data_IF_353822367648
#
_entry.id   IF_353822367648
#
_cell.length_a   1.000
_cell.length_b   1.000
_cell.length_c   1.000
_cell.angle_alpha   90.00
_cell.angle_beta   90.00
_cell.angle_gamma   90.00
#
_symmetry.space_group_name_H-M   'P 1'
#
loop_
_entity.id
_entity.type
_entity.pdbx_description
1 polymer ?
#
# COMPACT_ATOMS: atom_id res chain seq x y z
N UNK A 1 6.91 -12.78 26.60
CA UNK A 1 6.81 -13.48 25.52
C UNK A 1 7.91 -13.62 25.39
N UNK A 2 8.39 -14.74 24.97
CA UNK A 2 9.74 -15.35 25.11
C UNK A 2 10.68 -14.56 23.94
N UNK A 3 10.39 -14.20 22.83
CA UNK A 3 11.00 -13.46 21.47
C UNK A 3 10.50 -11.72 21.61
N UNK A 4 9.80 -10.99 22.39
CA UNK A 4 9.87 -10.11 22.24
C UNK A 4 8.36 -10.10 21.15
N UNK A 5 7.94 -10.44 20.37
CA UNK A 5 7.23 -10.41 19.35
C UNK A 5 5.72 -10.80 20.20
N UNK A 6 4.92 -9.37 19.10
CA UNK A 6 3.47 -9.27 20.02
C UNK A 6 2.46 -10.23 19.11
N UNK A 7 2.70 -10.09 17.14
CA UNK A 7 1.92 -10.60 16.61
C UNK A 7 3.16 -11.38 15.60
N UNK A 8 2.06 -12.65 14.84
CA UNK A 8 2.81 -13.22 13.74
C UNK A 8 2.04 -13.10 13.03
N UNK A 9 2.58 -13.15 11.31
CA UNK A 9 2.25 -12.93 10.40
C UNK A 9 2.38 -13.56 9.07
N UNK A 10 1.88 -14.67 8.83
CA UNK A 10 2.07 -15.84 7.94
C UNK A 10 1.90 -15.67 6.80
N UNK A 11 3.00 -15.64 5.50
CA UNK A 11 2.39 -15.60 4.42
C UNK A 11 1.92 -16.59 3.90
N UNK A 12 0.76 -16.08 2.55
CA UNK A 12 -0.28 -17.47 2.25
C UNK A 12 -0.11 -17.62 0.84
N UNK A 13 -0.33 -18.23 -0.26
CA UNK A 13 0.18 -18.72 -1.58
C UNK A 13 -0.28 -17.43 -2.26
N UNK A 14 0.81 -16.94 -2.93
CA UNK A 14 1.12 -15.76 -4.13
C UNK A 14 -0.07 -15.44 -4.75
N UNK A 15 -0.52 -14.39 -4.81
CA UNK A 15 -1.29 -14.04 -6.03
C UNK A 15 -2.26 -15.13 -6.97
N UNK A 16 -2.73 -16.37 -5.84
CA UNK A 16 -3.55 -17.49 -6.14
C UNK A 16 -4.57 -17.13 -7.15
N UNK A 17 -5.16 -16.72 -7.12
CA UNK A 17 -6.38 -15.84 -8.01
C UNK A 17 -5.99 -15.52 -8.97
N UNK A 18 -4.95 -14.92 -9.56
CA UNK A 18 -4.10 -15.24 -10.94
C UNK A 18 -4.59 -15.76 -11.89
N UNK A 19 -5.06 -15.63 -13.09
CA UNK A 19 -5.16 -16.52 -13.48
C UNK A 19 -4.13 -17.40 -14.83
N UNK A 20 -2.55 -16.91 -15.19
CA UNK A 20 -1.64 -17.48 -15.71
C UNK A 20 -2.05 -18.69 -16.29
N UNK A 21 -2.79 -18.72 -17.37
CA UNK A 21 -3.60 -19.95 -18.31
C UNK A 21 -4.11 -20.67 -17.33
N UNK A 22 -4.42 -20.09 -16.83
CA UNK A 22 -5.75 -21.05 -15.70
C UNK A 22 -7.01 -20.57 -15.80
N UNK A 23 -8.40 -21.54 -15.41
CA UNK A 23 -9.50 -20.67 -15.31
C UNK A 23 -9.83 -20.53 -14.29
N UNK A 24 -10.43 -19.21 -14.03
CA UNK A 24 -11.44 -18.75 -12.76
C UNK A 24 -11.61 -19.55 -11.80
N UNK A 25 -12.48 -21.06 -11.89
CA UNK A 25 -12.74 -22.25 -11.14
C UNK A 25 -11.36 -22.37 -10.76
N UNK A 26 -10.36 -22.90 -11.35
CA UNK A 26 -9.10 -23.77 -10.98
C UNK A 26 -8.26 -22.91 -9.67
N UNK A 27 -8.19 -21.16 -10.08
CA UNK A 27 -7.27 -20.08 -9.36
C UNK A 27 -8.55 -19.76 -7.81
N UNK A 28 -9.82 -19.59 -7.86
CA UNK A 28 -10.35 -19.50 -6.53
C UNK A 28 -10.46 -21.11 -5.86
N UNK A 29 -10.43 -22.30 -6.78
CA UNK A 29 -10.19 -23.61 -5.94
C UNK A 29 -8.83 -23.59 -5.31
N UNK A 30 -8.15 -23.51 -5.86
CA UNK A 30 -6.34 -22.77 -5.42
C UNK A 30 -6.64 -21.58 -3.81
N UNK A 31 -7.58 -20.85 -4.75
CA UNK A 31 -7.20 -19.75 -3.48
C UNK A 31 -7.92 -20.40 -2.09
N UNK A 32 -9.02 -20.81 -2.12
CA UNK A 32 -10.06 -21.37 -1.06
C UNK A 32 -9.13 -22.37 -0.37
N UNK A 33 -8.57 -23.22 -1.12
CA UNK A 33 -7.51 -24.51 -0.89
C UNK A 33 -7.17 -24.09 0.68
N UNK A 34 -6.80 -23.28 0.67
CA UNK A 34 -5.76 -22.37 1.97
C UNK A 34 -6.43 -22.44 3.25
N UNK A 35 -7.97 -22.37 2.67
CA UNK A 35 -8.67 -22.02 4.48
C UNK A 35 -8.22 -22.65 5.74
N UNK A 36 -8.10 -24.14 5.21
CA UNK A 36 -7.84 -25.14 6.71
C UNK A 36 -6.65 -24.93 7.27
N UNK A 37 -5.73 -24.18 6.60
CA UNK A 37 -4.35 -24.00 7.00
C UNK A 37 -4.11 -22.50 7.75
N UNK A 38 -5.12 -21.84 6.79
CA UNK A 38 -5.05 -20.54 7.68
C UNK A 38 -6.15 -20.24 9.21
N UNK A 39 -7.59 -21.30 8.87
CA UNK A 39 -7.91 -21.22 10.22
C UNK A 39 -6.71 -21.81 11.25
N UNK A 40 -6.13 -23.44 11.14
CA UNK A 40 -5.47 -23.57 12.25
C UNK A 40 -4.23 -21.92 12.43
N UNK A 41 -3.75 -21.30 11.66
CA UNK A 41 -3.06 -20.16 12.08
C UNK A 41 -3.75 -19.41 12.49
N UNK A 42 -5.07 -18.50 12.72
CA UNK A 42 -5.82 -17.77 13.46
C UNK A 42 -6.16 -18.59 15.07
N UNK A 43 -6.28 -19.99 14.73
CA UNK A 43 -6.49 -20.92 15.96
C UNK A 43 -5.74 -20.86 17.13
N UNK A 44 -4.37 -20.52 16.90
CA UNK A 44 -2.92 -20.19 17.78
C UNK A 44 -2.90 -18.74 17.64
N UNK A 45 -3.74 -17.84 17.66
CA UNK A 45 -3.69 -16.37 17.46
C UNK A 45 -2.79 -15.58 16.15
N UNK A 46 -2.13 -16.27 15.36
CA UNK A 46 -1.55 -15.97 14.09
C UNK A 46 -2.66 -15.10 13.12
N UNK A 47 -1.61 -14.63 12.38
CA UNK A 47 -2.41 -13.99 11.36
C UNK A 47 -2.22 -14.23 9.66
N UNK A 48 -2.63 -14.09 8.81
CA UNK A 48 -2.15 -14.15 7.50
C UNK A 48 -2.51 -12.70 5.93
N UNK A 49 -1.40 -12.91 5.88
CA UNK A 49 -1.16 -12.04 4.67
C UNK A 49 -0.99 -12.52 3.62
N UNK A 50 -1.27 -11.75 2.10
CA UNK A 50 -1.40 -12.54 0.66
C UNK A 50 -1.27 -11.61 -0.20
N UNK A 51 -0.24 -11.28 -1.00
CA UNK A 51 -0.19 -10.50 -2.53
C UNK A 51 -1.18 -10.98 -2.80
N UNK A 52 -2.26 -10.34 -4.01
CA UNK A 52 -3.43 -10.74 -4.46
C UNK A 52 -4.23 -9.24 -4.79
N UNK A 53 -5.28 -9.76 -5.25
CA UNK A 53 -6.33 -8.82 -5.81
C UNK A 53 -7.66 -8.14 -5.09
N UNK A 54 -7.53 -7.21 -5.38
CA UNK A 54 -8.97 -6.36 -5.28
C UNK A 54 -10.07 -7.02 -5.78
N UNK A 55 -11.21 -6.68 -5.32
CA UNK A 55 -12.88 -6.99 -5.99
C UNK A 55 -12.78 -5.96 -6.61
N UNK A 56 -13.22 -6.29 -7.60
CA UNK A 56 -13.97 -4.78 -9.25
C UNK A 56 -14.06 -5.71 -10.07
N UNK A 57 -13.72 -5.03 -11.36
CA UNK A 57 -14.18 -5.38 -12.68
C UNK A 57 -12.59 -6.02 -13.29
N UNK A 58 -12.34 -7.05 -13.91
CA UNK A 58 -11.49 -7.21 -14.65
C UNK A 58 -11.81 -8.04 -15.50
N UNK A 59 -10.79 -7.49 -16.75
CA UNK A 59 -11.61 -7.71 -18.31
C UNK A 59 -13.40 -7.90 -18.71
N UNK A 60 -13.90 -7.01 -18.29
CA UNK A 60 -15.61 -7.28 -17.86
C UNK A 60 -16.16 -7.68 -17.22
N UNK A 61 -15.32 -8.48 -16.21
CA UNK A 61 -15.94 -9.35 -15.60
C UNK A 61 -15.81 -9.28 -14.03
N UNK A 62 -16.92 -9.12 -13.00
CA UNK A 62 -17.18 -8.58 -11.82
C UNK A 62 -16.49 -9.97 -11.16
N UNK A 63 -14.80 -9.39 -10.18
CA UNK A 63 -14.12 -10.59 -9.60
C UNK A 63 -14.83 -10.06 -8.08
N UNK A 64 -14.73 -11.30 -7.23
CA UNK A 64 -14.60 -10.87 -5.79
C UNK A 64 -13.79 -10.57 -5.26
N UNK A 65 -12.69 -10.60 -5.65
CA UNK A 65 -11.29 -10.41 -5.17
C UNK A 65 -11.00 -11.37 -4.20
N UNK A 66 -9.64 -11.21 -3.21
CA UNK A 66 -9.55 -12.07 -1.89
C UNK A 66 -10.39 -12.04 -1.11
N UNK A 67 -10.79 -10.42 -1.17
CA UNK A 67 -12.06 -10.41 0.29
C UNK A 67 -13.31 -11.06 0.42
N UNK A 68 -13.63 -11.09 -1.02
CA UNK A 68 -15.17 -11.88 -1.12
C UNK A 68 -14.91 -13.48 -1.12
N UNK A 69 -14.02 -13.92 -0.69
CA UNK A 69 -13.52 -15.68 -0.79
C UNK A 69 -12.72 -16.31 0.86
N UNK A 70 -12.20 -15.07 1.19
CA UNK A 70 -11.23 -14.84 2.52
C UNK A 70 -11.06 -14.15 3.46
N UNK A 71 -11.90 -13.08 3.12
CA UNK A 71 -12.16 -11.74 4.01
C UNK A 71 -12.48 -12.00 5.44
N UNK A 72 -13.17 -12.92 5.88
CA UNK A 72 -13.10 -13.22 6.85
C UNK A 72 -11.97 -13.72 8.14
N UNK A 73 -11.01 -14.50 7.47
CA UNK A 73 -9.96 -15.18 8.15
C UNK A 73 -8.46 -14.79 7.56
N UNK A 74 -8.28 -13.78 6.11
CA UNK A 74 -7.37 -13.05 6.18
C UNK A 74 -7.23 -11.61 6.66
N UNK A 75 -6.03 -11.53 7.02
CA UNK A 75 -5.94 -10.06 8.31
C UNK A 75 -5.07 -8.97 7.41
N UNK A 76 -4.52 -9.13 6.46
CA UNK A 76 -4.02 -8.23 5.26
C UNK A 76 -3.61 -8.36 4.07
N UNK A 77 -4.14 -7.91 3.27
CA UNK A 77 -4.40 -7.84 1.43
C UNK A 77 -2.70 -7.19 1.18
N UNK A 78 -2.10 -7.59 0.27
CA UNK A 78 -1.24 -6.94 -0.15
C UNK A 78 -1.92 -6.54 -1.90
N UNK A 79 -3.15 -5.57 -1.67
CA UNK A 79 -3.48 -5.36 -3.10
C UNK A 79 -2.88 -4.89 -4.34
N UNK A 80 -3.14 -5.68 -5.55
CA UNK A 80 -2.55 -5.24 -6.98
C UNK A 80 -2.97 -4.52 -7.99
N UNK A 81 -2.05 -3.49 -7.85
CA UNK A 81 -2.27 -2.07 -9.02
C UNK A 81 -3.07 -1.27 -8.56
N UNK A 82 -3.73 -0.38 -8.93
CA UNK A 82 -4.24 1.30 -8.42
C UNK A 82 -5.17 1.06 -7.36
N UNK A 83 -5.22 1.77 -6.26
CA UNK A 83 -6.01 1.47 -4.90
C UNK A 83 -7.09 2.30 -5.34
N UNK A 84 -7.88 1.55 -4.39
CA UNK A 84 -9.62 2.04 -4.53
C UNK A 84 -10.17 1.96 -3.09
N UNK A 85 -10.65 3.42 -3.09
CA UNK A 85 -10.85 3.32 -1.32
C UNK A 85 -11.84 2.26 -0.69
N UNK A 86 -12.98 1.56 -2.22
CA UNK A 86 -14.07 0.45 -1.54
C UNK A 86 -13.27 -0.82 -1.20
N UNK A 87 -12.05 -0.82 -1.77
CA UNK A 87 -11.47 -2.31 -0.89
C UNK A 87 -10.94 -2.09 0.18
N UNK A 88 -9.96 -0.91 0.79
CA UNK A 88 -9.64 -0.37 2.12
C UNK A 88 -11.36 -0.40 2.79
N UNK A 89 -12.20 0.12 2.78
CA UNK A 89 -13.81 -0.27 3.11
C UNK A 89 -14.01 -1.42 3.83
N UNK A 90 -13.74 -2.31 2.63
CA UNK A 90 -14.08 -3.71 2.98
C UNK A 90 -13.26 -4.42 3.94
N UNK A 91 -11.69 -4.12 3.59
CA UNK A 91 -10.98 -4.72 4.77
C UNK A 91 -11.04 -4.68 6.44
N UNK A 92 -11.45 -2.89 6.43
CA UNK A 92 -11.53 -2.33 7.45
C UNK A 92 -12.74 -3.11 8.25
N UNK A 93 -13.73 -3.06 7.61
CA UNK A 93 -14.73 -3.78 8.25
C UNK A 93 -15.02 -4.56 9.16
N UNK A 94 -13.40 -5.43 8.59
CA UNK A 94 -13.61 -7.08 9.79
C UNK A 94 -12.30 -6.39 10.32
N UNK A 95 -11.63 -5.52 10.90
CA UNK A 95 -10.40 -5.29 11.18
C UNK A 95 -9.14 -5.69 10.85
N UNK A 96 -9.57 -6.27 9.13
CA UNK A 96 -8.22 -6.18 8.60
C UNK A 96 -7.49 -4.50 7.94
N UNK A 97 -6.21 -5.18 7.22
CA UNK A 97 -5.77 -3.75 6.56
C UNK A 97 -4.96 -4.38 4.90
N UNK A 98 -5.02 -3.36 4.40
CA UNK A 98 -4.82 -3.44 2.95
C UNK A 98 -3.56 -2.55 2.50
N UNK A 99 -2.78 -3.25 2.20
CA UNK A 99 -1.74 -1.94 1.25
C UNK A 99 -1.47 -2.33 0.03
N UNK A 100 -0.98 -1.42 -0.69
CA UNK A 100 -0.61 -1.80 -2.27
C UNK A 100 0.83 -1.86 -2.94
N UNK A 101 0.40 -2.56 -3.97
CA UNK A 101 1.94 -3.38 -4.38
C UNK A 101 1.61 -2.99 -6.30
N UNK A 102 2.69 -2.84 -6.95
CA UNK A 102 2.77 -3.06 -8.72
C UNK A 102 2.27 -1.92 -9.22
N UNK A 103 2.05 -0.73 -8.43
CA UNK A 103 1.21 0.42 -8.78
C UNK A 103 2.54 1.79 -9.16
N UNK A 104 3.61 1.48 -9.81
CA UNK A 104 4.01 0.07 -10.61
C UNK A 104 4.91 -0.41 -9.94
N UNK A 105 5.34 -1.73 -10.59
CA UNK A 105 6.21 -2.70 -10.03
C UNK A 105 8.03 -2.15 -10.12
N UNK A 106 8.69 -2.30 -9.27
CA UNK A 106 10.11 -2.08 -9.26
C UNK A 106 10.66 -1.82 -10.82
N UNK A 107 11.40 -1.35 -11.01
CA UNK A 107 12.29 -1.43 -12.57
C UNK A 107 11.93 0.01 -13.14
N UNK A 108 10.87 1.15 -12.99
CA UNK A 108 10.51 1.97 -14.47
C UNK A 108 11.46 3.25 -14.04
N UNK A 109 12.30 3.50 -12.84
CA UNK A 109 13.16 4.78 -12.83
C UNK A 109 12.18 5.81 -12.85
N UNK A 110 11.31 5.91 -12.23
CA UNK A 110 10.11 7.24 -12.77
C UNK A 110 10.17 7.44 -11.12
N UNK A 111 10.58 8.70 -10.55
CA UNK A 111 10.72 8.91 -8.87
C UNK A 111 9.29 9.72 -8.61
N UNK A 112 8.82 10.55 -9.56
CA UNK A 112 7.65 11.15 -9.64
C UNK A 112 6.35 10.37 -8.63
N UNK A 113 6.10 9.06 -10.31
CA UNK A 113 5.34 8.18 -10.16
C UNK A 113 5.71 7.27 -8.71
N UNK A 114 6.75 6.95 -8.53
CA UNK A 114 6.45 6.37 -6.80
C UNK A 114 6.00 7.02 -6.15
N UNK A 115 6.63 8.37 -5.65
CA UNK A 115 6.23 9.39 -4.85
C UNK A 115 4.52 9.42 -4.34
N UNK A 116 3.92 10.08 -5.74
CA UNK A 116 2.74 9.96 -5.58
C UNK A 116 1.57 9.04 -5.03
N UNK A 117 2.37 7.46 -5.60
CA UNK A 117 2.02 6.17 -5.65
C UNK A 117 1.51 5.62 -4.33
N UNK A 118 3.21 5.63 -3.90
CA UNK A 118 3.56 5.05 -2.40
C UNK A 118 3.37 6.29 -1.42
N UNK A 119 2.94 7.53 -1.74
CA UNK A 119 2.76 8.31 -0.69
C UNK A 119 1.21 8.35 -0.57
N UNK A 120 1.11 10.04 -1.01
CA UNK A 120 -0.32 10.50 -0.69
C UNK A 120 -1.83 9.72 -1.40
N UNK A 121 -1.19 9.26 -1.96
CA UNK A 121 -2.47 8.04 -3.03
C UNK A 121 -2.75 7.10 -2.44
N UNK A 122 -1.98 6.77 -1.45
CA UNK A 122 -2.03 6.05 -0.48
C UNK A 122 -3.40 5.79 0.42
N UNK A 123 -2.67 7.03 1.03
CA UNK A 123 -3.43 7.40 1.96
C UNK A 123 -4.95 8.28 1.46
N UNK A 124 -5.12 9.01 0.64
CA UNK A 124 -6.61 9.49 -0.02
C UNK A 124 -7.65 8.42 -0.22
N UNK A 125 -7.03 7.07 -0.75
CA UNK A 125 -8.24 6.16 -0.91
C UNK A 125 -8.07 4.65 0.70
N UNK A 126 -7.53 5.65 1.72
CA UNK A 126 -7.43 4.69 2.94
C UNK A 126 -6.69 3.57 2.86
N UNK A 127 -5.68 3.67 2.43
CA UNK A 127 -5.14 2.24 2.66
C UNK A 127 -4.18 2.44 3.58
N UNK A 128 -3.42 1.13 4.08
CA UNK A 128 -2.55 1.69 5.34
C UNK A 128 -0.73 1.32 5.15
N UNK A 129 -0.74 1.61 3.85
CA UNK A 129 0.47 2.07 3.31
C UNK A 129 0.87 1.09 1.81
N UNK A 130 2.21 1.15 1.63
CA UNK A 130 2.69 0.48 0.57
C UNK A 130 3.72 -0.49 0.86
N UNK A 131 3.68 -1.68 0.39
CA UNK A 131 4.61 -2.80 0.19
C UNK A 131 4.80 -3.34 -1.00
N UNK A 132 5.59 -3.15 -1.23
CA UNK A 132 6.73 -3.44 -2.61
C UNK A 132 6.71 -5.10 -3.11
N UNK A 133 6.96 -5.58 -4.24
CA UNK A 133 7.01 -7.23 -3.87
C UNK A 133 8.27 -7.39 -3.58
N UNK A 134 9.68 -6.88 -3.98
CA UNK A 134 10.92 -6.67 -3.52
C UNK A 134 11.65 -5.38 -2.98
N UNK A 135 12.02 -5.15 -1.76
CA UNK A 135 13.27 -4.01 -1.97
C UNK A 135 14.32 -4.19 -2.93
N UNK A 136 14.80 -5.40 -3.00
CA UNK A 136 15.69 -5.82 -3.87
C UNK A 136 15.40 -7.47 -4.22
N UNK A 137 16.20 -7.79 -5.41
CA UNK A 137 15.97 -9.65 -5.91
C UNK A 137 17.55 -9.61 -6.14
N UNK A 138 18.19 -10.25 -7.76
CA UNK A 138 19.63 -10.63 -7.96
C UNK A 138 20.67 -9.34 -8.38
N UNK A 139 21.53 -9.75 -8.25
CA UNK A 139 22.45 -8.20 -8.88
C UNK A 139 22.56 -8.29 -10.13
N UNK A 140 21.49 -6.53 -10.37
CA UNK A 140 22.32 -6.31 -11.33
C UNK A 140 20.74 -6.47 -11.92
N UNK A 141 20.91 -5.97 -13.50
CA UNK A 141 19.47 -5.69 -14.55
C UNK A 141 19.65 -6.70 -15.69
N UNK A 142 21.03 -7.38 -15.76
CA UNK A 142 21.29 -8.06 -16.65
C UNK A 142 20.93 -9.29 -16.69
N UNK A 143 20.58 -10.16 -16.03
CA UNK A 143 20.15 -11.30 -15.36
C UNK A 143 17.86 -11.30 -16.43
N UNK A 144 17.66 -10.19 -16.90
CA UNK A 144 16.04 -10.12 -16.96
C UNK A 144 15.75 -10.09 -18.08
N UNK A 145 14.93 -11.18 -18.83
CA UNK A 145 14.44 -10.85 -20.58
C UNK A 145 13.87 -9.60 -21.06
N UNK A 146 12.72 -8.88 -19.92
CA UNK A 146 12.03 -8.09 -20.32
C UNK A 146 11.38 -7.07 -19.65
N UNK A 147 11.61 -6.78 -18.22
CA UNK A 147 11.81 -5.59 -17.61
C UNK A 147 12.97 -5.97 -16.24
N UNK A 148 13.37 -4.63 -16.18
CA UNK A 148 14.51 -4.64 -15.54
C UNK A 148 13.50 -5.83 -13.53
N UNK A 149 14.89 -6.05 -12.57
CA UNK A 149 14.58 -7.01 -11.84
C UNK A 149 13.96 -6.25 -10.46
N UNK A 150 13.26 -5.50 -10.49
CA UNK A 150 12.09 -5.38 -9.49
C UNK A 150 13.12 -4.19 -8.44
N UNK A 151 14.52 -4.25 -8.68
CA UNK A 151 15.27 -3.82 -7.32
C UNK A 151 14.72 -2.30 -7.18
N UNK A 152 14.78 -2.31 -5.68
CA UNK A 152 14.64 -0.86 -5.52
C UNK A 152 15.74 -0.21 -5.17
N UNK A 153 17.29 -1.51 -4.79
CA UNK A 153 18.44 -0.23 -4.36
C UNK A 153 19.27 -1.13 -5.16
N UNK A 154 20.65 -1.22 -5.39
CA UNK A 154 22.08 -1.93 -6.16
C UNK A 154 22.73 -2.08 -4.64
N UNK A 155 23.30 -3.45 -4.24
CA UNK A 155 24.17 -3.45 -3.24
C UNK A 155 25.56 -2.90 -3.61
N UNK A 156 26.13 -2.69 -2.69
CA UNK A 156 27.53 -2.33 -3.01
C UNK A 156 28.38 -3.43 -2.06
N UNK A 157 29.68 -3.53 -1.81
CA UNK A 157 30.20 -4.05 -1.10
C UNK A 157 29.72 -3.97 0.32
N UNK A 158 30.01 -2.49 0.83
CA UNK A 158 29.35 -1.79 1.97
C UNK A 158 28.27 -1.24 2.47
N UNK A 159 27.29 -1.71 1.65
CA UNK A 159 26.08 -0.59 1.41
C UNK A 159 25.21 -0.82 0.24
N UNK A 160 24.26 -0.20 -0.18
CA UNK A 160 23.72 0.08 -1.33
C UNK A 160 23.76 1.62 -2.19
N UNK A 161 23.10 1.30 -3.62
CA UNK A 161 23.25 2.30 -4.07
C UNK A 161 21.21 2.84 -4.43
N UNK A 162 20.72 3.76 -4.18
CA UNK A 162 19.62 3.82 -3.94
C UNK A 162 19.02 4.50 -5.94
N UNK A 163 18.12 3.64 -5.95
CA UNK A 163 17.19 3.60 -7.58
C UNK A 163 16.81 5.21 -7.58
N UNK A 164 16.56 6.06 -9.04
CA UNK A 164 15.67 7.23 -9.01
C UNK A 164 14.44 6.67 -8.04
N UNK A 165 13.87 5.78 -8.55
CA UNK A 165 12.31 5.34 -8.32
C UNK A 165 12.28 4.80 -6.59
N UNK A 166 13.40 4.75 -6.13
CA UNK A 166 13.65 4.52 -4.79
C UNK A 166 13.41 5.72 -3.86
N UNK A 167 14.08 7.03 -4.45
CA UNK A 167 14.35 8.44 -4.31
C UNK A 167 12.65 8.58 -3.63
N UNK A 168 12.18 8.64 -5.26
CA UNK A 168 10.43 8.47 -5.21
C UNK A 168 9.49 7.87 -4.31
N UNK A 169 9.60 6.94 -3.50
CA UNK A 169 9.25 6.14 -2.93
C UNK A 169 9.05 6.58 -1.66
N UNK A 170 10.55 6.45 -1.47
CA UNK A 170 11.08 7.24 0.40
C UNK A 170 10.48 8.61 0.36
N UNK A 171 10.23 9.16 -0.35
CA UNK A 171 10.24 10.69 -0.84
C UNK A 171 8.02 10.51 -0.36
N UNK A 172 7.75 9.81 -0.93
CA UNK A 172 6.45 9.78 -0.61
C UNK A 172 6.07 9.16 1.05
N UNK A 173 7.02 8.68 1.05
CA UNK A 173 7.13 7.71 2.74
C UNK A 173 6.82 9.08 3.33
N UNK A 174 7.67 10.18 3.44
CA UNK A 174 7.92 11.45 3.95
C UNK A 174 6.90 12.50 3.63
N UNK A 175 6.26 12.10 2.60
CA UNK A 175 4.71 12.98 2.68
C UNK A 175 3.65 12.89 3.50
N UNK A 176 3.56 11.19 3.76
CA UNK A 176 3.21 10.57 4.37
C UNK A 176 3.49 11.21 6.20
N UNK A 177 4.25 10.81 6.28
CA UNK A 177 4.51 11.15 7.90
C UNK A 177 4.21 13.10 8.42
N UNK A 178 4.62 13.54 7.18
CA UNK A 178 4.50 15.28 7.32
C UNK A 178 2.67 15.05 7.37
N UNK A 179 1.83 14.78 6.39
CA UNK A 179 0.80 14.22 6.43
C UNK A 179 -0.11 13.84 8.19
N UNK A 180 0.56 12.73 8.58
CA UNK A 180 -0.04 12.39 9.84
C UNK A 180 0.62 13.11 10.83
N UNK A 181 1.71 13.98 10.87
CA UNK A 181 1.96 14.72 12.15
C UNK A 181 1.24 15.92 12.40
N UNK A 182 0.68 16.08 10.96
CA UNK A 182 -0.31 17.19 10.90
C UNK A 182 -2.26 16.71 11.66
N UNK A 183 -2.14 15.40 11.12
CA UNK A 183 -3.54 15.00 11.58
C UNK A 183 -3.54 14.74 12.88
N UNK A 184 -2.34 14.63 13.67
CA UNK A 184 -2.20 14.26 14.94
C UNK A 184 -2.21 15.63 15.70
N UNK A 185 -2.04 17.09 15.05
CA UNK A 185 -1.60 18.18 15.61
C UNK A 185 -3.30 18.31 15.71
N UNK A 186 -3.75 18.41 14.68
CA UNK A 186 -5.34 18.93 14.13
C UNK A 186 -6.52 17.88 15.73
N UNK A 187 -6.37 16.51 15.25
CA UNK A 187 -7.04 15.61 16.67
C UNK A 187 -6.27 16.42 18.00
N UNK A 188 -5.71 16.46 18.34
CA UNK A 188 -5.43 17.29 19.38
C UNK A 188 -5.60 18.93 20.11
N UNK A 189 -5.94 19.64 19.12
CA UNK A 189 -6.03 20.83 19.41
C UNK A 189 -7.60 21.32 19.39
N UNK A 190 -7.69 22.52 20.07
CA UNK A 190 -8.63 22.73 20.08
C UNK A 190 -9.43 23.61 18.66
N UNK A 191 -10.76 22.97 18.29
CA UNK A 191 -11.75 22.45 17.24
C UNK A 191 -12.35 24.10 16.97
N UNK A 192 -12.41 24.69 18.22
CA UNK A 192 -12.97 26.46 18.02
C UNK A 192 -12.33 27.17 17.36
N UNK A 193 -11.15 26.85 17.88
CA UNK A 193 -9.62 27.81 16.44
C UNK A 193 -9.74 28.05 15.35
N UNK A 194 -9.85 29.36 14.95
CA UNK A 194 -10.07 29.30 13.31
C UNK A 194 -9.04 28.31 12.06
N UNK A 195 -7.66 28.12 13.18
CA UNK A 195 -6.60 27.59 11.93
C UNK A 195 -6.91 26.18 12.13
N UNK A 196 -7.49 25.27 13.14
CA UNK A 196 -7.55 24.24 13.05
C UNK A 196 -8.39 23.64 12.13
N UNK A 197 -9.80 24.48 11.81
CA UNK A 197 -10.64 24.57 10.74
C UNK A 197 -10.34 24.53 9.45
N UNK A 198 -9.67 25.63 8.95
CA UNK A 198 -8.76 25.85 7.85
C UNK A 198 -7.65 24.37 7.64
N UNK A 199 -6.72 24.29 8.85
CA UNK A 199 -6.19 23.03 8.16
C UNK A 199 -6.75 21.16 8.40
N UNK A 200 -8.44 21.55 8.82
CA UNK A 200 -9.10 20.23 8.40
C UNK A 200 -10.05 20.34 6.87
N UNK A 201 -10.14 21.80 6.22
CA UNK A 201 -10.66 22.14 5.34
C UNK A 201 -9.52 21.58 4.18
N UNK A 202 -8.26 22.00 4.35
CA UNK A 202 -7.43 21.77 3.49
C UNK A 202 -6.95 20.29 3.49
N UNK A 203 -7.34 19.49 4.27
CA UNK A 203 -7.29 17.94 4.80
C UNK A 203 -8.02 17.16 3.92
N UNK A 204 -9.53 17.51 4.16
CA UNK A 204 -10.60 17.41 3.56
C UNK A 204 -10.71 17.38 1.89
N UNK A 205 -9.96 18.82 1.47
CA UNK A 205 -9.91 18.60 -0.10
C UNK A 205 -8.47 18.11 -0.60
N UNK A 206 -7.77 17.82 0.25
CA UNK A 206 -6.14 17.06 -0.12
C UNK A 206 -7.07 15.57 -0.50
N UNK A 207 -8.07 15.12 0.18
CA UNK A 207 -8.70 13.93 0.94
C UNK A 207 -9.23 13.52 -0.59
N UNK A 208 -9.80 14.23 -1.23
CA UNK A 208 -10.60 14.04 -2.31
C UNK A 208 -10.28 14.75 -3.99
N UNK A 209 -9.05 15.70 -3.66
CA UNK A 209 -8.27 15.90 -5.15
C UNK A 209 -7.55 14.84 -5.55
N UNK A 210 -7.47 14.88 -7.20
CA UNK A 210 -6.84 13.67 -7.47
C UNK A 210 -5.05 14.46 -7.64
N UNK A 211 -4.24 12.96 -6.44
CA UNK A 211 -3.20 13.64 -6.43
C UNK A 211 -2.21 12.99 -8.03
N UNK A 212 -3.18 12.50 -8.65
CA UNK A 212 -2.02 12.07 -10.03
C UNK A 212 -2.35 12.96 -11.01
N UNK A 213 -3.28 13.58 -10.85
CA UNK A 213 -3.07 15.11 -11.87
C UNK A 213 -2.21 15.50 -12.59
N UNK A 214 -1.67 15.68 -13.48
CA UNK A 214 -0.45 16.32 -13.73
C UNK A 214 -0.17 17.49 -13.33
N UNK A 215 -1.01 18.68 -12.95
CA UNK A 215 -0.99 20.08 -12.38
C UNK A 215 -0.50 19.99 -10.86
N UNK A 216 -0.58 18.67 -10.61
CA UNK A 216 -0.40 18.76 -9.16
C UNK A 216 1.30 18.68 -8.64
N UNK A 217 1.61 19.47 -7.39
CA UNK A 217 2.79 19.68 -7.65
C UNK A 217 3.15 19.06 -6.16
N UNK A 218 3.81 18.02 -6.02
CA UNK A 218 3.73 17.42 -4.78
C UNK A 218 5.23 18.03 -3.73
N UNK A 219 5.90 18.94 -4.25
CA UNK A 219 6.98 19.80 -3.18
C UNK A 219 5.97 20.95 -2.28
N UNK A 220 5.21 21.76 -3.57
CA UNK A 220 3.66 22.56 -3.20
C UNK A 220 3.31 21.98 -1.72
N UNK A 221 2.47 20.75 -2.28
CA UNK A 221 1.34 19.94 -1.31
C UNK A 221 2.13 19.82 0.20
N UNK A 222 3.65 19.07 -0.02
CA UNK A 222 4.17 18.76 1.11
C UNK A 222 4.44 20.45 1.73
N UNK A 223 5.16 21.10 0.91
CA UNK A 223 5.02 22.92 1.66
C UNK A 223 4.25 23.12 2.19
N UNK A 224 2.60 23.02 1.78
CA UNK A 224 1.23 23.68 2.47
C UNK A 224 0.81 22.88 3.57
N UNK A 225 1.20 21.62 3.54
CA UNK A 225 1.18 20.45 5.25
C UNK A 225 2.24 21.63 5.74
N UNK A 226 3.40 21.24 6.12
CA UNK A 226 4.62 21.91 6.68
C UNK A 226 4.05 23.27 7.29
N UNK A 227 3.40 24.44 6.15
CA UNK A 227 2.90 25.47 7.02
C UNK A 227 1.60 25.26 8.10
N UNK A 228 0.74 24.36 7.54
CA UNK A 228 -0.05 24.45 8.69
C UNK A 228 -0.03 23.42 9.85
N UNK A 229 1.16 22.67 9.61
CA UNK A 229 1.73 22.02 11.12
C UNK A 229 2.27 22.79 12.19
N UNK A 230 2.98 24.29 11.69
CA UNK A 230 3.70 25.10 12.13
C UNK A 230 3.00 26.12 12.56
N UNK A 231 1.44 26.58 11.86
CA UNK A 231 0.20 27.66 12.32
C UNK A 231 -0.29 26.31 13.26
N UNK A 232 -0.15 25.24 13.82
CA UNK A 232 -0.29 24.52 15.13
C UNK A 232 -0.01 23.88 15.91
N UNK A 233 1.53 24.62 15.80
CA UNK A 233 2.21 24.25 16.78
C UNK A 233 2.84 25.65 18.25
#
# INVERSE_FOLDING_TARGET
KPYGLEELYIYGKDEALSLHGRTPEETIRTFVAQRPAWEAIRKIGGKVFVAGMRAGHFKGERVKGNFGFMGDIQNLLVAYGYPVREEAARWHSVGGKVTCYANPQGGMEQPDTYRRNYGLLLWQNDYDGPMTYAYRERWGDFYAKKYKRHNMVYPTVSGIIDTMQWEGYREGIDDVRYLTTLVNLIEKADKSKANVREAESYLSKLKDNDINAVQTDLYKTRSEIINYILKLI
#
